data_IF_465611833746
#
_entry.id   IF_465611833746
#
_cell.length_a   1.000
_cell.length_b   1.000
_cell.length_c   1.000
_cell.angle_alpha   90.00
_cell.angle_beta   90.00
_cell.angle_gamma   90.00
#
_symmetry.space_group_name_H-M   'P 1'
#
loop_
_entity.id
_entity.type
_entity.pdbx_description
1 polymer ?
#
# COMPACT_ATOMS: atom_id res chain seq x y z
N UNK A 1 -16.11 12.41 0.95
CA UNK A 1 -15.39 11.73 0.48
C UNK A 1 -14.26 12.39 1.50
N UNK A 2 -14.01 13.12 2.01
CA UNK A 2 -13.24 14.15 3.32
C UNK A 2 -13.19 12.94 4.26
N UNK A 3 -14.32 13.13 4.68
CA UNK A 3 -14.95 11.67 6.01
C UNK A 3 -14.62 10.81 5.89
N UNK A 4 -14.85 10.23 4.63
CA UNK A 4 -15.02 8.45 4.38
C UNK A 4 -13.23 8.25 4.12
N UNK A 5 -12.48 9.30 3.57
CA UNK A 5 -10.73 9.34 3.78
C UNK A 5 -10.42 9.13 5.60
N UNK A 6 -10.54 10.37 5.80
CA UNK A 6 -10.42 10.31 7.31
C UNK A 6 -10.52 8.71 8.20
N UNK A 7 -11.84 8.10 7.55
CA UNK A 7 -12.22 7.01 8.33
C UNK A 7 -10.78 6.16 8.08
N UNK A 8 -10.30 6.24 6.62
CA UNK A 8 -8.95 5.26 5.86
C UNK A 8 -8.27 5.15 7.01
N UNK A 9 -7.91 7.10 6.94
CA UNK A 9 -6.34 7.29 7.60
C UNK A 9 -6.91 6.77 8.97
N UNK A 10 -7.62 6.67 9.54
CA UNK A 10 -7.28 6.26 11.05
C UNK A 10 -7.18 4.81 11.48
N UNK A 11 -6.67 4.15 10.32
CA UNK A 11 -5.83 2.55 10.36
C UNK A 11 -4.55 2.89 10.61
N UNK A 12 -3.79 4.35 10.84
CA UNK A 12 -2.41 4.72 10.57
C UNK A 12 -2.34 5.41 11.89
N UNK A 13 -1.16 4.83 12.99
CA UNK A 13 -0.18 3.56 12.86
C UNK A 13 -1.39 2.78 13.57
N UNK A 14 -1.24 1.35 12.91
CA UNK A 14 -1.15 0.10 13.63
C UNK A 14 0.14 -0.40 13.84
N UNK A 15 0.81 -0.42 14.63
CA UNK A 15 2.19 -0.74 14.96
C UNK A 15 2.66 -2.20 14.89
N UNK A 16 1.42 -3.26 15.59
CA UNK A 16 1.59 -4.21 15.20
C UNK A 16 0.77 -4.83 14.41
N UNK A 17 1.16 -5.71 13.49
CA UNK A 17 -0.16 -6.15 12.76
C UNK A 17 -1.02 -7.14 12.99
N UNK A 18 -0.55 -7.54 14.14
CA UNK A 18 -1.93 -9.26 14.71
C UNK A 18 -3.18 -7.97 15.27
N UNK A 19 -2.91 -6.87 15.95
CA UNK A 19 -3.80 -6.35 15.88
C UNK A 19 -4.86 -6.60 15.06
N UNK A 20 -4.78 -6.39 13.46
CA UNK A 20 -5.75 -6.70 12.66
C UNK A 20 -6.57 -8.13 12.76
N UNK A 21 -5.77 -9.06 13.15
CA UNK A 21 -6.68 -10.48 13.47
C UNK A 21 -8.39 -9.91 14.34
N UNK A 22 -8.19 -8.54 15.23
CA UNK A 22 -8.98 -8.06 16.00
C UNK A 22 -9.40 -7.10 15.70
N UNK A 23 -9.34 -6.43 14.52
CA UNK A 23 -10.07 -5.31 14.18
C UNK A 23 -11.25 -5.81 13.07
N UNK A 24 -12.26 -5.11 13.57
CA UNK A 24 -13.34 -5.67 12.22
C UNK A 24 -13.36 -3.62 11.24
N UNK A 25 -13.59 -4.28 9.99
CA UNK A 25 -13.66 -3.39 8.91
C UNK A 25 -15.45 -3.23 8.42
N UNK A 26 -15.68 -2.89 7.15
CA UNK A 26 -16.97 -2.57 6.86
C UNK A 26 -17.07 -3.95 6.46
N UNK A 27 -18.61 -4.33 6.76
CA UNK A 27 -18.62 -5.94 5.65
C UNK A 27 -20.43 -5.16 5.37
N UNK A 28 -20.71 -5.68 4.24
CA UNK A 28 -21.94 -5.91 3.22
C UNK A 28 -22.30 -7.07 3.25
N UNK A 29 -23.16 -7.64 1.82
CA UNK A 29 -23.64 -8.51 1.58
C UNK A 29 -22.88 -9.99 0.86
N UNK A 30 -21.51 -9.06 0.58
CA UNK A 30 -20.73 -9.99 -0.07
C UNK A 30 -19.91 -10.78 0.91
N UNK A 31 -20.14 -10.47 2.56
CA UNK A 31 -19.40 -11.60 3.31
C UNK A 31 -20.79 -12.54 3.91
N UNK A 32 -19.84 -13.69 3.96
CA UNK A 32 -20.99 -14.96 4.56
C UNK A 32 -20.71 -14.47 5.78
N UNK A 33 -22.06 -15.02 6.39
CA UNK A 33 -22.33 -14.85 8.14
C UNK A 33 -21.14 -15.18 9.32
N UNK A 34 -20.51 -16.23 8.85
CA UNK A 34 -19.32 -16.60 9.54
C UNK A 34 -17.61 -16.55 8.98
N UNK A 35 -18.14 -15.67 7.83
CA UNK A 35 -16.84 -15.39 7.53
C UNK A 35 -16.15 -14.12 8.21
N UNK A 36 -15.52 -13.97 9.10
CA UNK A 36 -14.23 -12.86 9.78
C UNK A 36 -13.58 -12.01 8.93
N UNK A 37 -13.56 -11.80 8.03
CA UNK A 37 -12.65 -11.31 6.90
C UNK A 37 -11.57 -11.38 6.94
N UNK A 38 -10.29 -10.76 5.35
CA UNK A 38 -9.37 -10.56 5.66
C UNK A 38 -8.69 -8.92 5.66
N UNK A 39 -8.01 -8.51 6.22
CA UNK A 39 -7.60 -7.60 6.26
C UNK A 39 -5.79 -7.71 5.12
N UNK A 40 -6.02 -6.90 3.41
CA UNK A 40 -4.60 -6.68 2.95
C UNK A 40 -4.07 -5.89 3.04
N UNK A 41 -3.18 -5.67 3.51
CA UNK A 41 -2.17 -4.72 4.01
C UNK A 41 -0.71 -4.52 2.66
N UNK A 42 -0.86 -3.65 1.49
CA UNK A 42 -0.22 -3.39 0.78
C UNK A 42 1.05 -2.17 0.77
N UNK A 43 2.50 -2.15 0.83
CA UNK A 43 3.08 -1.13 0.55
C UNK A 43 4.04 -1.61 -0.52
N UNK A 44 4.13 -0.39 -1.29
CA UNK A 44 5.43 -0.57 -2.29
C UNK A 44 6.06 0.56 -2.41
N UNK A 45 6.93 0.72 -2.81
CA UNK A 45 8.01 1.55 -3.78
C UNK A 45 8.14 1.91 -4.80
N UNK A 46 8.33 3.14 -6.04
CA UNK A 46 8.20 2.97 -7.65
C UNK A 46 9.21 3.71 -7.67
N UNK A 47 10.02 3.44 -8.48
CA UNK A 47 11.65 4.26 -8.65
C UNK A 47 12.17 4.39 -10.07
N UNK A 48 11.39 4.70 -10.84
CA UNK A 48 12.03 5.12 -12.53
C UNK A 48 12.37 6.55 -12.27
N UNK A 49 13.92 6.21 -12.31
CA UNK A 49 14.92 7.44 -12.75
C UNK A 49 15.02 7.46 -14.50
N UNK A 50 15.03 9.15 -14.87
CA UNK A 50 14.85 8.79 -16.40
C UNK A 50 16.34 8.22 -16.78
N UNK A 51 15.67 7.61 -17.70
CA UNK A 51 16.56 6.63 -18.98
C UNK A 51 17.03 5.88 -18.01
N UNK A 52 16.76 5.09 -17.40
CA UNK A 52 16.95 3.75 -16.64
C UNK A 52 15.63 3.12 -15.76
N UNK A 53 15.74 1.58 -16.09
CA UNK A 53 14.93 0.67 -15.78
C UNK A 53 14.03 1.33 -14.60
N UNK A 54 12.57 0.96 -14.34
CA UNK A 54 12.31 1.10 -13.29
C UNK A 54 12.49 -0.11 -12.23
N UNK A 55 12.08 0.26 -10.84
CA UNK A 55 12.16 -0.57 -9.70
C UNK A 55 11.43 -0.35 -9.08
N UNK A 56 10.23 -1.34 -8.73
CA UNK A 56 9.51 -1.42 -7.76
C UNK A 56 9.58 -2.74 -6.86
N UNK A 57 9.28 -2.24 -5.68
CA UNK A 57 9.59 -3.03 -4.46
C UNK A 57 8.28 -3.22 -3.61
N UNK A 58 8.11 -3.83 -2.78
CA UNK A 58 6.61 -3.91 -2.06
C UNK A 58 7.18 -5.56 -1.41
N UNK A 59 5.44 -5.56 -0.67
CA UNK A 59 5.52 -6.36 0.44
C UNK A 59 3.38 -6.28 0.54
N UNK A 60 2.74 -7.41 -0.24
CA UNK A 60 1.52 -8.01 0.31
C UNK A 60 1.66 -8.82 1.24
N UNK A 61 0.24 -8.94 2.42
CA UNK A 61 0.20 -9.35 3.44
C UNK A 61 -1.58 -9.59 3.74
N UNK A 62 -1.72 -10.94 3.62
CA UNK A 62 -3.53 -11.61 4.05
C UNK A 62 -3.52 -11.72 5.44
N UNK A 63 -4.00 -11.60 5.91
CA UNK A 63 -4.27 -10.93 7.29
C UNK A 63 -5.83 -11.83 7.76
N UNK A 64 -5.93 -13.09 7.44
CA UNK A 64 -6.97 -13.69 7.97
C UNK A 64 -7.29 -14.24 9.21
N UNK A 65 -8.31 -12.96 9.68
CA UNK A 65 -9.28 -13.10 10.77
C UNK A 65 -9.91 -14.28 11.12
N UNK A 66 -10.54 -15.66 9.94
CA UNK A 66 -10.96 -16.64 10.29
C UNK A 66 -10.04 -17.82 11.25
N UNK A 67 -8.74 -17.76 10.65
CA UNK A 67 -7.77 -18.69 11.05
C UNK A 67 -6.79 -18.02 11.91
N UNK A 68 -6.73 -16.86 11.83
CA UNK A 68 -5.80 -16.26 13.06
C UNK A 68 -4.06 -16.28 12.40
N UNK A 69 -4.26 -16.52 10.76
CA UNK A 69 -2.89 -16.87 10.10
C UNK A 69 -2.74 -15.69 9.34
N UNK A 70 -1.47 -15.23 8.96
CA UNK A 70 -0.78 -14.12 7.45
C UNK A 70 -0.53 -15.05 7.12
N UNK A 71 -0.06 -14.87 5.80
CA UNK A 71 0.54 -15.23 4.56
C UNK A 71 0.77 -14.12 3.44
N UNK A 72 1.43 -14.33 2.54
CA UNK A 72 1.97 -13.22 1.67
C UNK A 72 3.19 -13.59 0.90
N UNK A 73 3.56 -12.48 0.11
CA UNK A 73 4.74 -12.06 -0.58
C UNK A 73 5.27 -10.81 -0.57
N UNK A 74 6.68 -10.57 -0.43
CA UNK A 74 7.63 -9.69 -0.76
C UNK A 74 7.92 -9.97 -2.41
N UNK A 75 7.36 -8.73 -3.55
CA UNK A 75 8.03 -8.88 -4.52
C UNK A 75 9.27 -7.63 -4.84
N UNK A 76 10.06 -8.21 -5.98
CA UNK A 76 10.63 -7.38 -6.83
C UNK A 76 10.19 -6.89 -8.35
N UNK A 77 9.55 -5.98 -8.69
CA UNK A 77 9.58 -6.10 -10.12
C UNK A 77 10.48 -5.32 -10.85
N UNK A 78 10.95 -5.51 -12.22
CA UNK A 78 11.90 -4.70 -13.00
C UNK A 78 11.53 -4.44 -14.40
N UNK A 79 10.97 -3.34 -14.68
CA UNK A 79 10.07 -2.71 -16.14
C UNK A 79 11.77 -2.27 -16.62
N UNK A 80 11.78 -3.05 -18.30
CA UNK A 80 13.31 -2.80 -18.78
C UNK A 80 12.54 -2.49 -20.15
N UNK A 81 13.21 -1.89 -21.09
CA UNK A 81 12.89 -1.76 -22.28
C UNK A 81 14.12 -2.18 -23.21
N UNK A 82 13.99 -3.24 -24.19
CA UNK A 82 15.20 -4.17 -24.79
C UNK A 82 15.50 -3.04 -25.88
N UNK A 83 16.52 -3.63 -26.19
CA UNK A 83 17.20 -2.49 -28.02
C UNK A 83 16.56 -2.42 -29.03
N UNK A 84 14.87 -2.97 -29.35
CA UNK A 84 13.99 -2.83 -30.62
C UNK A 84 12.90 -1.59 -29.18
N UNK A 85 13.09 -1.46 -28.10
CA UNK A 85 11.87 -0.69 -27.44
C UNK A 85 10.80 -1.07 -27.12
N UNK A 86 10.80 -2.62 -26.68
CA UNK A 86 9.77 -3.47 -25.97
C UNK A 86 10.08 -3.59 -24.88
N UNK A 87 8.83 -3.35 -24.04
CA UNK A 87 9.44 -3.01 -22.94
C UNK A 87 8.84 -4.57 -22.16
N UNK A 88 10.19 -5.07 -21.09
CA UNK A 88 10.20 -6.53 -20.35
C UNK A 88 9.43 -6.07 -19.02
N UNK A 89 8.90 -6.97 -18.35
CA UNK A 89 8.13 -7.25 -16.97
C UNK A 89 9.02 -8.28 -16.70
N UNK A 90 9.69 -8.12 -15.42
CA UNK A 90 10.02 -9.39 -14.81
C UNK A 90 9.75 -9.32 -13.04
N UNK A 91 8.70 -9.51 -13.03
CA UNK A 91 8.15 -9.67 -11.12
C UNK A 91 8.65 -10.71 -10.36
N UNK A 92 9.44 -10.90 -9.32
CA UNK A 92 9.96 -11.54 -8.84
C UNK A 92 9.52 -11.95 -7.29
N UNK A 93 8.66 -13.16 -7.13
CA UNK A 93 7.73 -13.07 -5.40
C UNK A 93 8.74 -13.95 -4.48
N UNK A 94 8.59 -13.99 -3.16
CA UNK A 94 9.60 -13.90 -2.22
C UNK A 94 8.33 -14.73 -1.33
N UNK A 95 7.96 -15.45 -1.20
CA UNK A 95 6.43 -16.27 0.20
C UNK A 95 7.30 -15.98 1.26
N UNK A 96 6.30 -15.42 2.05
CA UNK A 96 6.38 -15.31 3.94
C UNK A 96 5.13 -15.28 4.11
N UNK A 97 5.44 -15.45 5.80
CA UNK A 97 4.10 -15.66 6.83
C UNK A 97 4.52 -14.41 7.78
N UNK A 98 3.92 -13.80 8.61
CA UNK A 98 3.98 -12.91 9.99
C UNK A 98 3.18 -13.98 10.63
N UNK A 99 4.23 -13.98 11.73
CA UNK A 99 3.87 -14.25 13.21
C UNK A 99 4.41 -13.33 14.52
N UNK A 100 3.34 -13.06 15.35
CA UNK A 100 4.59 -12.14 16.46
C UNK A 100 5.51 -10.71 15.70
N UNK A 101 4.06 -10.37 14.75
CA UNK A 101 4.38 -9.11 14.28
C UNK A 101 5.72 -9.17 13.67
N UNK A 102 6.88 -10.08 13.49
CA UNK A 102 7.69 -10.62 12.22
C UNK A 102 7.31 -11.43 10.93
N UNK A 103 8.12 -10.86 9.84
CA UNK A 103 8.15 -11.11 8.72
C UNK A 103 8.99 -12.28 8.65
N UNK A 104 8.38 -13.51 8.32
CA UNK A 104 9.30 -14.70 8.24
C UNK A 104 9.21 -15.34 6.47
N UNK A 105 10.40 -15.24 5.90
CA UNK A 105 10.40 -16.06 4.60
C UNK A 105 10.22 -17.53 4.66
N UNK A 106 9.00 -17.92 3.85
CA UNK A 106 8.57 -19.52 4.08
C UNK A 106 9.76 -20.05 2.71
N UNK A 107 10.30 -19.47 2.16
CA UNK A 107 11.72 -20.63 1.01
C UNK A 107 12.89 -19.92 1.39
N UNK A 108 13.73 -20.63 0.79
CA UNK A 108 15.34 -19.93 1.06
C UNK A 108 15.26 -18.63 -0.18
N UNK A 109 15.78 -17.59 0.27
CA UNK A 109 16.36 -16.17 0.18
C UNK A 109 18.04 -16.14 -0.69
N UNK A 110 18.11 -15.57 -1.65
CA UNK A 110 19.22 -15.77 -2.81
C UNK A 110 20.32 -15.43 -1.81
N UNK A 111 20.22 -14.72 -1.34
CA UNK A 111 20.79 -13.55 -0.75
C UNK A 111 20.92 -13.33 0.94
N UNK A 112 21.64 -12.80 2.05
CA UNK A 112 21.33 -12.25 3.02
C UNK A 112 20.91 -10.88 2.99
N UNK A 113 21.17 -9.83 1.69
CA UNK A 113 20.65 -8.51 1.69
C UNK A 113 19.36 -8.62 1.43
N UNK A 114 18.61 -9.38 0.68
CA UNK A 114 17.96 -9.36 0.46
C UNK A 114 16.98 -10.17 1.66
N UNK A 115 17.40 -11.13 2.51
CA UNK A 115 16.35 -12.09 3.64
C UNK A 115 16.51 -10.58 4.54
N UNK A 116 17.66 -9.98 4.62
CA UNK A 116 17.87 -8.79 5.92
C UNK A 116 16.43 -7.55 5.45
N UNK A 117 16.04 -7.46 3.55
CA UNK A 117 15.35 -6.67 3.50
C UNK A 117 13.88 -6.89 4.29
N UNK A 118 13.46 -8.37 3.77
CA UNK A 118 12.19 -8.43 3.75
C UNK A 118 11.43 -8.71 5.36
N UNK A 119 13.29 -9.62 6.38
CA UNK A 119 12.60 -9.72 7.79
C UNK A 119 12.42 -8.29 8.08
N UNK A 120 13.33 -6.85 7.95
CA UNK A 120 13.04 -6.19 8.70
C UNK A 120 11.68 -4.70 8.15
N UNK A 121 11.37 -5.45 6.62
CA UNK A 121 10.47 -5.14 6.02
C UNK A 121 9.13 -4.46 7.29
N UNK A 122 8.50 -3.00 6.75
CA UNK A 122 7.86 -2.22 7.46
C UNK A 122 6.63 -1.76 6.35
N UNK A 123 5.48 -2.22 6.78
CA UNK A 123 4.21 -1.64 6.14
C UNK A 123 4.17 -0.33 6.75
N UNK A 124 3.92 0.94 5.62
CA UNK A 124 3.74 2.15 6.16
C UNK A 124 2.31 2.16 7.12
N UNK A 125 1.40 1.50 6.81
CA UNK A 125 0.80 1.07 8.09
C UNK A 125 0.84 1.63 9.50
N UNK A 126 2.46 0.79 9.67
CA UNK A 126 2.77 1.04 10.73
C UNK A 126 3.84 1.95 11.76
N UNK A 127 3.76 2.99 10.56
CA UNK A 127 4.55 3.63 10.96
C UNK A 127 4.47 5.43 10.70
N UNK A 128 3.94 5.60 9.79
CA UNK A 128 2.79 6.53 9.29
C UNK A 128 2.07 7.17 10.54
N UNK A 129 1.26 8.30 10.33
CA UNK A 129 1.12 9.38 11.10
C UNK A 129 0.21 10.61 10.25
N UNK A 130 -0.90 10.39 10.67
CA UNK A 130 -1.92 11.49 9.36
C UNK A 130 -2.15 12.24 10.76
N UNK A 131 -2.45 13.82 10.26
CA UNK A 131 -3.36 14.75 10.59
C UNK A 131 -4.68 14.23 10.27
N UNK A 132 -5.82 15.08 10.99
CA UNK A 132 -7.07 15.23 10.80
C UNK A 132 -6.81 15.35 9.14
N UNK A 133 -8.08 15.10 8.14
CA UNK A 133 -7.81 15.53 6.73
C UNK A 133 -8.64 16.93 6.42
N UNK A 134 -9.15 17.30 7.17
CA UNK A 134 -9.53 18.90 7.33
C UNK A 134 -7.59 19.83 7.79
N UNK A 135 -6.93 19.23 8.12
CA UNK A 135 -5.97 20.01 8.80
C UNK A 135 -4.66 19.93 7.06
N UNK A 136 -5.09 19.12 6.22
CA UNK A 136 -4.67 19.39 4.66
C UNK A 136 -4.80 20.59 4.14
N UNK A 137 -4.07 21.87 3.71
CA UNK A 137 -4.76 22.73 3.29
C UNK A 137 -4.52 22.84 1.55
N UNK A 138 -6.07 23.56 0.90
CA UNK A 138 -5.42 23.39 -0.44
C UNK A 138 -6.00 21.85 -1.27
N UNK A 139 -6.44 21.45 -0.70
CA UNK A 139 -6.81 20.10 -1.00
C UNK A 139 -7.57 19.82 -2.43
N UNK A 140 -7.17 19.42 -3.43
CA UNK A 140 -8.15 19.04 -5.06
C UNK A 140 -8.84 17.76 -4.49
N UNK A 141 -10.41 18.15 -4.80
CA UNK A 141 -11.27 17.09 -4.62
C UNK A 141 -12.37 16.58 -6.02
N UNK A 142 -11.89 15.73 -6.39
CA UNK A 142 -12.77 14.72 -7.35
C UNK A 142 -13.26 13.95 -7.10
N UNK A 143 -14.23 14.00 -7.65
CA UNK A 143 -15.28 12.77 -8.22
C UNK A 143 -16.13 12.60 -9.16
N UNK A 144 -16.11 11.34 -9.77
CA UNK A 144 -16.83 10.78 -10.75
C UNK A 144 -18.24 10.23 -10.23
N UNK A 145 -18.82 10.12 -10.57
CA UNK A 145 -20.50 9.45 -10.28
C UNK A 145 -20.26 8.43 -11.45
N UNK A 146 -19.93 8.53 -12.57
CA UNK A 146 -20.02 7.37 -13.52
C UNK A 146 -19.62 5.78 -13.29
N UNK A 147 -18.68 6.22 -12.87
CA UNK A 147 -17.13 5.21 -12.43
C UNK A 147 -17.26 4.87 -10.65
N UNK A 148 -18.26 5.63 -10.12
CA UNK A 148 -17.96 5.56 -8.74
C UNK A 148 -16.76 6.34 -7.78
N UNK A 149 -15.79 7.04 -9.03
CA UNK A 149 -14.89 7.30 -8.15
C UNK A 149 -14.67 8.42 -7.56
N UNK A 150 -13.98 8.74 -6.13
CA UNK A 150 -13.28 9.76 -5.57
C UNK A 150 -11.70 9.76 -5.29
N UNK A 151 -11.30 11.31 -5.56
CA UNK A 151 -9.91 11.56 -4.68
C UNK A 151 -9.85 12.92 -3.98
N UNK A 152 -8.44 12.73 -3.33
CA UNK A 152 -8.64 13.97 -2.72
C UNK A 152 -6.94 14.41 -2.81
N UNK A 153 -6.42 15.20 -3.09
CA UNK A 153 -4.98 15.51 -3.70
C UNK A 153 -4.76 16.26 -2.83
N UNK A 154 -3.05 16.33 -2.34
CA UNK A 154 -2.39 17.34 -1.35
C UNK A 154 -1.18 18.04 -1.67
N UNK A 155 -0.92 18.84 -1.98
CA UNK A 155 0.59 19.19 -2.23
C UNK A 155 1.55 19.39 -0.16
N UNK A 156 2.36 18.25 -0.61
CA UNK A 156 3.24 18.44 0.97
C UNK A 156 4.30 19.05 1.04
N UNK A 157 4.41 18.90 2.01
CA UNK A 157 6.29 19.40 2.62
C UNK A 157 6.92 18.67 2.80
N UNK A 158 8.34 18.85 2.45
CA UNK A 158 9.31 17.71 3.22
C UNK A 158 9.84 17.89 4.56
N UNK A 159 8.86 18.58 5.50
CA UNK A 159 9.08 18.51 7.01
C UNK A 159 7.97 17.73 7.27
N UNK A 160 7.22 17.29 6.84
CA UNK A 160 6.00 16.63 6.72
C UNK A 160 6.55 15.08 7.32
N UNK A 161 6.21 14.34 8.69
CA UNK A 161 6.40 13.40 9.62
C UNK A 161 6.35 12.04 8.57
N UNK A 162 5.48 11.90 7.25
CA UNK A 162 5.23 10.96 6.73
C UNK A 162 6.31 10.70 5.55
N UNK A 163 6.70 12.15 4.81
CA UNK A 163 7.41 12.42 3.63
C UNK A 163 9.08 12.17 4.64
N UNK A 164 9.09 12.49 5.73
CA UNK A 164 10.69 12.37 6.33
C UNK A 164 10.89 10.43 6.63
N UNK A 165 9.56 9.95 7.05
CA UNK A 165 9.50 8.49 7.41
C UNK A 165 10.31 7.59 5.46
N UNK A 166 9.13 8.04 4.76
CA UNK A 166 9.46 7.56 3.67
C UNK A 166 11.09 7.65 2.86
N UNK A 167 11.81 8.92 3.40
CA UNK A 167 13.08 9.03 2.71
C UNK A 167 14.51 8.48 4.07
N UNK A 168 13.73 8.29 4.66
CA UNK A 168 14.29 7.39 6.10
C UNK A 168 14.63 6.16 5.51
N UNK A 169 13.90 5.43 4.73
CA UNK A 169 13.53 4.05 4.84
C UNK A 169 13.77 3.53 3.49
N UNK A 170 13.57 4.45 2.12
CA UNK A 170 13.72 4.09 0.76
C UNK A 170 14.87 5.48 0.66
N UNK A 171 15.98 5.04 -0.65
CA UNK A 171 16.52 5.87 -1.41
C UNK A 171 16.06 6.06 -2.20
N UNK A 172 14.99 7.93 -2.25
CA UNK A 172 14.02 8.51 -3.18
C UNK A 172 14.79 9.31 -3.90
N UNK A 173 15.61 9.34 -4.68
CA UNK A 173 16.61 10.35 -5.73
C UNK A 173 15.77 11.38 -6.33
N UNK A 174 15.04 12.42 -5.19
CA UNK A 174 14.98 13.02 -5.84
C UNK A 174 14.44 14.01 -4.38
N UNK A 175 15.13 15.00 -4.78
CA UNK A 175 14.83 16.31 -3.61
C UNK A 175 13.23 17.16 -3.21
N UNK A 176 12.49 16.94 -4.64
CA UNK A 176 10.66 17.50 -4.18
C UNK A 176 9.99 16.57 -3.33
N UNK A 177 9.28 17.85 -2.46
CA UNK A 177 8.15 17.76 -2.17
C UNK A 177 6.99 16.57 -2.54
N UNK A 178 6.35 15.63 -1.90
CA UNK A 178 5.24 14.65 -2.93
C UNK A 178 4.13 15.38 -2.75
N UNK A 179 3.05 15.01 -3.63
CA UNK A 179 2.11 14.89 -3.93
C UNK A 179 1.31 14.24 -2.90
N UNK A 180 0.01 14.52 -1.48
CA UNK A 180 -0.33 12.70 -1.28
C UNK A 180 -1.98 13.09 -2.04
N UNK A 181 -1.78 12.05 -2.56
CA UNK A 181 -3.03 11.20 -3.42
C UNK A 181 -3.75 10.70 -2.29
N UNK A 182 -4.88 10.81 -2.48
CA UNK A 182 -6.27 9.30 -1.66
C UNK A 182 -7.43 9.30 -2.84
N UNK A 183 -6.77 7.78 -2.97
CA UNK A 183 -8.02 7.42 -3.71
C UNK A 183 -9.09 6.36 -3.39
N UNK A 184 -10.30 6.13 -3.62
CA UNK A 184 -11.59 5.18 -3.24
C UNK A 184 -12.27 5.16 -4.51
N UNK A 185 -13.20 4.17 -4.71
CA UNK A 185 -13.88 3.84 -5.56
C UNK A 185 -14.74 2.86 -4.82
N UNK A 186 -16.35 2.82 -5.71
CA UNK A 186 -17.59 2.45 -5.07
C UNK A 186 -17.74 3.30 -3.92
N UNK A 187 -19.37 2.83 -3.50
CA UNK A 187 -20.15 3.33 -2.30
C UNK A 187 -19.33 4.23 -1.36
N UNK A 188 -19.80 5.77 -1.46
CA UNK A 188 -19.16 6.67 -0.59
C UNK A 188 -19.57 6.59 0.97
N UNK A 189 -20.45 5.05 1.11
CA UNK A 189 -21.05 4.89 2.58
C UNK A 189 -19.76 3.57 3.00
N UNK A 190 -19.32 3.08 2.05
CA UNK A 190 -18.14 1.70 1.99
C UNK A 190 -18.90 0.64 1.35
N UNK A 191 -18.16 -0.18 1.16
CA UNK A 191 -18.30 -1.68 -0.05
C UNK A 191 -17.27 -2.22 0.16
N UNK A 192 -17.47 -3.54 0.04
CA UNK A 192 -15.79 -4.71 0.18
C UNK A 192 -15.84 -4.90 -1.03
N UNK A 193 -16.43 -4.49 -2.01
CA UNK A 193 -15.85 -4.37 -3.92
C UNK A 193 -15.26 -3.24 -3.56
N UNK A 194 -14.91 -2.06 -3.05
CA UNK A 194 -14.42 -0.75 -3.72
C UNK A 194 -13.16 -0.99 -2.68
N UNK A 195 -12.45 -0.61 -3.26
CA UNK A 195 -10.65 0.43 -2.83
C UNK A 195 -10.81 1.61 -2.64
N UNK A 196 -9.60 1.32 -1.58
CA UNK A 196 -8.85 2.75 -0.71
C UNK A 196 -8.01 2.31 -1.12
N UNK A 197 -6.62 3.40 -1.24
CA UNK A 197 -5.26 3.45 -1.72
C UNK A 197 -4.57 5.19 -1.27
N UNK A 198 -3.59 5.30 -1.09
CA UNK A 198 -2.84 6.43 -1.08
C UNK A 198 -1.41 6.15 -1.50
N UNK A 199 -0.86 7.36 -2.71
CA UNK A 199 0.25 8.02 -3.04
C UNK A 199 0.36 8.65 -2.28
N UNK A 200 2.05 8.61 -2.44
CA UNK A 200 2.80 10.18 -2.28
C UNK A 200 3.60 9.34 -3.78
N UNK A 201 3.08 11.24 -4.41
CA UNK A 201 4.10 10.93 -5.84
C UNK A 201 5.07 12.16 -5.96
N UNK A 202 6.09 11.72 -5.92
CA UNK A 202 7.43 12.58 -5.36
C UNK A 202 7.62 13.26 -7.32
N UNK A 203 7.80 12.40 -8.65
CA UNK A 203 7.77 12.53 -9.69
C UNK A 203 6.82 12.21 -10.57
N UNK A 204 5.88 13.03 -11.32
CA UNK A 204 4.82 12.12 -12.40
C UNK A 204 5.36 12.53 -13.36
N UNK A 205 5.88 12.38 -14.62
CA UNK A 205 6.12 12.72 -15.95
C UNK A 205 6.26 11.38 -16.98
N UNK A 206 6.37 11.51 -18.58
CA UNK A 206 6.61 10.66 -18.99
C UNK A 206 8.11 10.19 -19.54
N UNK A 207 9.12 10.85 -18.28
CA UNK A 207 10.09 10.07 -18.59
C UNK A 207 11.11 9.57 -17.08
N UNK A 208 10.32 10.08 -15.96
CA UNK A 208 10.89 10.02 -14.80
C UNK A 208 9.46 9.59 -13.85
N UNK A 209 9.40 8.75 -12.99
CA UNK A 209 7.93 8.18 -12.23
C UNK A 209 8.83 7.70 -10.86
N UNK A 210 8.57 8.50 -9.65
CA UNK A 210 8.59 8.02 -8.42
C UNK A 210 7.68 7.95 -7.31
N UNK A 211 7.33 7.41 -6.89
CA UNK A 211 5.91 7.51 -6.08
C UNK A 211 5.87 6.12 -4.71
N UNK A 212 5.52 6.16 -3.90
CA UNK A 212 4.81 4.78 -3.29
C UNK A 212 3.59 5.13 -2.81
N UNK A 213 2.64 3.76 -2.93
CA UNK A 213 1.65 3.35 -2.74
C UNK A 213 1.43 2.33 -1.22
N UNK A 214 0.12 2.72 -0.67
CA UNK A 214 -0.42 2.25 0.36
C UNK A 214 -1.60 1.44 0.23
N UNK A 215 -1.98 0.46 0.55
CA UNK A 215 -3.37 0.06 0.97
C UNK A 215 -3.57 -0.93 1.99
N UNK A 216 -4.86 -0.49 2.82
CA UNK A 216 -5.14 -1.28 4.08
C UNK A 216 -7.04 -1.22 3.62
N UNK A 217 -6.96 -2.79 3.21
CA UNK A 217 -7.83 -2.72 2.89
C UNK A 217 -8.77 -4.03 3.66
N UNK A 218 -10.21 -4.28 3.98
CA UNK A 218 -10.86 -5.18 4.52
C UNK A 218 -12.16 -6.02 3.73
N UNK A 219 -11.78 -7.32 3.19
CA UNK A 219 -12.22 -8.00 2.30
C UNK A 219 -13.53 -9.16 2.70
N UNK A 220 -13.91 -9.51 1.86
CA UNK A 220 -14.16 -11.13 2.26
C UNK A 220 -12.94 -12.02 2.50
N UNK A 221 -13.25 -13.31 2.95
CA UNK A 221 -11.89 -13.74 3.53
C UNK A 221 -12.35 -14.68 1.35
N UNK A 222 -11.21 -14.99 0.81
CA UNK A 222 -11.51 -16.35 0.12
C UNK A 222 -11.62 -17.51 0.56
N UNK A 223 -12.25 -18.34 0.13
CA UNK A 223 -12.83 -19.36 0.42
C UNK A 223 -11.83 -20.30 0.07
N UNK A 224 -11.26 -20.89 1.69
CA UNK A 224 -10.05 -21.90 1.10
C UNK A 224 -10.58 -22.94 0.51
N UNK A 225 -11.54 -23.02 -0.63
CA UNK A 225 -11.68 -24.57 -1.45
C UNK A 225 -10.85 -24.64 -2.23
N UNK A 226 -9.43 -25.00 -2.13
CA UNK A 226 -8.35 -25.37 -2.62
C UNK A 226 -7.46 -27.07 -2.23
#
# INVERSE_FOLDING_TARGET
IKQNFNKMLNVYPTKNLEDFYDKEGYRDEEFDKKDKGTWIVHSEMTIEPKGKSMETRGMVLYINRNTRTTKGYYFINEITDDSNGRSKDDEKRYPVKMEHNKIIPTKPIPNDKLKKEIENFKFFVQYANFKDINDYKNGDISYNPNVPSYSAKYQLNNNDYNVKQLRKRYDIPTKQAPKLLLKGDGDLKGSSVGSKNLEFTFVENKEENIFFTDAVQFTPSENDES
#
